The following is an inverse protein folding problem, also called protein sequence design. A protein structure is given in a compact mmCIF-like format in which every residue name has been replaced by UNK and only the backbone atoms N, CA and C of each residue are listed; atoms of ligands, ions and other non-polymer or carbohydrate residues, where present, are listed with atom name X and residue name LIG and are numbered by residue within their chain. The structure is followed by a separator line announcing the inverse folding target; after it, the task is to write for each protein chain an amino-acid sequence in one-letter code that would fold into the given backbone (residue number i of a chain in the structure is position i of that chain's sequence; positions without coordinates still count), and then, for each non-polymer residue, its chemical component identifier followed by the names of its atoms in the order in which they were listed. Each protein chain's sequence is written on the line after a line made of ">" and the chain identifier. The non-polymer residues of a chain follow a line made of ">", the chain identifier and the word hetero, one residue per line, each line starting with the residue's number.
data_IF_784401016685
#
_entry.id   IF_784401016685
#
_cell.length_a   1.000
_cell.length_b   1.000
_cell.length_c   1.000
_cell.angle_alpha   90.00
_cell.angle_beta   90.00
_cell.angle_gamma   90.00
#
_symmetry.space_group_name_H-M   'P 1'
#
loop_
_entity.id
_entity.type
_entity.pdbx_description
1 polymer ?
#
# COMPACT_ATOMS: atom_id res chain seq x y z
N UNK A 1 -13.04 32.77 2.23
CA UNK A 1 -14.57 31.85 2.44
C UNK A 1 -13.84 30.41 1.68
N UNK A 2 -13.64 29.32 2.45
CA UNK A 2 -13.16 29.02 3.90
C UNK A 2 -12.19 27.78 3.68
N UNK A 3 -11.39 28.31 4.82
CA UNK A 3 -10.17 27.31 5.27
C UNK A 3 -10.75 26.54 6.33
N UNK A 4 -10.98 25.07 5.26
CA UNK A 4 -11.14 24.27 6.32
C UNK A 4 -10.39 23.40 7.61
N UNK A 5 -10.70 23.50 8.79
CA UNK A 5 -9.74 23.32 9.84
C UNK A 5 -10.11 21.71 9.97
N UNK A 6 -8.69 21.24 8.58
CA UNK A 6 -8.57 19.95 8.70
C UNK A 6 -6.73 19.80 9.22
N UNK A 7 -6.35 20.48 9.02
CA UNK A 7 -4.88 20.73 8.98
C UNK A 7 -3.76 20.56 10.60
N UNK A 8 -4.76 20.37 11.13
CA UNK A 8 -3.91 20.89 12.72
C UNK A 8 -4.16 19.48 13.47
N UNK A 9 -4.07 18.19 13.10
CA UNK A 9 -4.01 17.57 13.76
C UNK A 9 -2.28 16.56 14.10
N UNK A 10 -1.62 16.46 15.03
CA UNK A 10 -0.43 15.86 14.94
C UNK A 10 -0.57 14.68 15.21
N UNK A 11 -1.58 13.75 15.07
CA UNK A 11 -1.55 12.36 15.18
C UNK A 11 -2.02 11.76 14.35
N UNK A 12 -1.75 11.97 13.25
CA UNK A 12 -2.54 11.50 11.79
C UNK A 12 -0.93 10.36 11.48
N UNK A 13 -0.81 9.40 12.14
CA UNK A 13 -0.18 8.15 11.36
C UNK A 13 -0.62 7.08 10.84
N UNK A 14 -1.88 7.74 9.62
CA UNK A 14 -2.40 6.61 8.77
C UNK A 14 -1.89 7.37 7.53
N UNK A 15 -2.25 6.13 6.52
CA UNK A 15 -2.58 6.56 4.96
C UNK A 15 -3.96 7.22 5.25
N UNK A 16 -3.97 8.46 4.28
CA UNK A 16 -5.19 8.60 4.39
C UNK A 16 -6.34 8.03 4.14
N UNK A 17 -7.11 7.24 5.14
CA UNK A 17 -8.28 6.23 4.94
C UNK A 17 -8.97 6.37 3.41
N UNK A 18 -9.53 8.00 2.95
CA UNK A 18 -9.56 8.23 2.13
C UNK A 18 -9.28 7.80 1.04
N UNK A 19 -7.72 7.54 0.45
CA UNK A 19 -7.08 6.80 -0.55
C UNK A 19 -6.74 5.51 -0.64
N UNK A 20 -7.10 4.83 0.57
CA UNK A 20 -7.18 3.83 0.31
C UNK A 20 -8.40 2.95 -0.22
N UNK A 21 -9.35 3.96 0.16
CA UNK A 21 -10.56 3.36 -0.31
C UNK A 21 -10.81 3.84 -1.36
N UNK A 22 -10.59 5.12 -2.02
CA UNK A 22 -10.08 5.25 -3.42
C UNK A 22 -10.00 4.38 -4.26
N UNK A 23 -8.26 4.43 -4.11
CA UNK A 23 -7.48 3.44 -5.15
C UNK A 23 -8.54 1.88 -5.14
N UNK A 24 -8.99 1.36 -3.73
CA UNK A 24 -9.67 0.15 -4.07
C UNK A 24 -10.65 -0.05 -4.91
N UNK A 25 -11.49 1.20 -4.88
CA UNK A 25 -12.57 1.18 -5.47
C UNK A 25 -12.09 1.83 -7.26
N UNK A 26 -11.50 2.19 -7.39
CA UNK A 26 -10.57 2.54 -8.55
C UNK A 26 -10.27 1.27 -9.50
N UNK A 27 -9.87 0.34 -8.42
CA UNK A 27 -8.98 -1.26 -8.82
C UNK A 27 -10.09 -1.75 -9.39
N UNK A 28 -10.79 -2.14 -8.76
CA UNK A 28 -11.70 -2.78 -8.95
C UNK A 28 -12.61 -3.01 -10.38
N UNK A 29 -12.53 -4.28 -10.79
CA UNK A 29 -12.95 -4.59 -12.06
C UNK A 29 -14.63 -4.48 -12.49
N UNK A 30 -14.80 -5.02 -13.58
CA UNK A 30 -16.00 -5.27 -14.18
C UNK A 30 -16.84 -6.16 -13.85
N UNK A 31 -16.29 -7.03 -12.55
CA UNK A 31 -16.90 -8.59 -12.58
C UNK A 31 -18.01 -8.28 -11.24
N UNK A 32 -19.03 -8.96 -11.56
CA UNK A 32 -20.11 -9.10 -10.58
C UNK A 32 -19.98 -9.19 -9.32
N UNK A 33 -19.46 -10.52 -9.30
CA UNK A 33 -18.87 -10.79 -7.80
C UNK A 33 -18.31 -10.23 -7.17
N UNK A 34 -17.53 -9.53 -7.55
CA UNK A 34 -16.24 -9.01 -6.79
C UNK A 34 -17.07 -7.82 -6.82
N UNK A 35 -18.24 -7.28 -7.43
CA UNK A 35 -18.54 -5.60 -7.55
C UNK A 35 -19.32 -5.96 -6.66
N UNK A 36 -20.23 -7.18 -6.14
CA UNK A 36 -21.32 -7.37 -5.03
C UNK A 36 -20.68 -7.11 -3.72
N UNK A 37 -19.15 -7.43 -3.61
CA UNK A 37 -17.92 -7.48 -2.47
C UNK A 37 -17.16 -6.35 -2.49
N UNK A 38 -17.62 -5.52 -3.30
CA UNK A 38 -16.54 -4.23 -3.13
C UNK A 38 -16.29 -3.44 -1.38
N UNK A 39 -17.53 -3.17 -1.22
CA UNK A 39 -17.50 -2.70 0.27
C UNK A 39 -17.46 -3.31 1.06
N UNK A 40 -17.23 -4.58 0.89
CA UNK A 40 -16.61 -5.23 2.15
C UNK A 40 -15.38 -5.66 2.26
N UNK A 41 -14.70 -5.52 0.53
CA UNK A 41 -13.29 -5.41 0.89
C UNK A 41 -12.87 -4.42 0.90
N UNK A 42 -13.38 -2.95 0.66
CA UNK A 42 -13.09 -1.68 1.22
C UNK A 42 -13.22 -1.22 2.59
N UNK A 43 -13.88 -2.27 3.57
CA UNK A 43 -14.12 -2.07 4.59
C UNK A 43 -12.54 -2.86 5.53
N UNK A 44 -12.91 -4.15 4.77
CA UNK A 44 -11.63 -4.95 5.54
C UNK A 44 -9.80 -4.33 5.17
N UNK A 45 -9.82 -3.77 3.99
CA UNK A 45 -8.60 -2.80 3.90
C UNK A 45 -8.68 -1.67 4.63
N UNK A 46 -9.81 -0.67 4.87
CA UNK A 46 -9.28 0.23 5.87
C UNK A 46 -8.96 -0.24 7.38
N UNK A 47 -9.71 -1.74 7.87
CA UNK A 47 -10.03 -2.17 8.77
C UNK A 47 -8.67 -2.16 9.51
N UNK A 48 -7.77 -2.49 8.07
CA UNK A 48 -6.36 -2.77 8.31
C UNK A 48 -5.31 -2.34 9.18
N UNK A 49 -5.61 -0.45 8.70
CA UNK A 49 -5.35 0.21 10.14
C UNK A 49 -5.37 0.44 11.29
N UNK A 50 -6.26 -0.72 11.98
CA UNK A 50 -6.53 -1.07 13.43
C UNK A 50 -5.31 -1.38 14.04
N UNK A 51 -4.57 -2.42 13.08
CA UNK A 51 -3.15 -2.98 13.44
C UNK A 51 -1.86 -2.18 13.56
N UNK A 52 -2.18 -1.00 13.72
CA UNK A 52 -0.30 0.02 13.54
C UNK A 52 0.56 -0.40 14.13
N UNK A 53 0.41 -1.40 15.18
CA UNK A 53 1.68 -2.08 15.57
C UNK A 53 2.43 -2.92 15.06
N UNK A 54 1.75 -3.44 13.68
CA UNK A 54 2.52 -4.16 13.21
C UNK A 54 2.62 -4.05 11.93
N UNK A 55 3.99 -3.83 11.63
CA UNK A 55 5.21 -3.79 10.38
C UNK A 55 5.06 -4.04 9.55
N UNK A 56 4.57 -6.15 8.98
CA UNK A 56 3.93 -6.65 8.51
C UNK A 56 2.84 -6.30 7.71
N UNK A 57 2.51 -5.65 8.12
CA UNK A 57 0.93 -5.17 7.54
C UNK A 57 0.70 -3.63 6.93
N UNK A 58 2.19 -2.89 7.42
CA UNK A 58 2.10 -1.41 6.73
C UNK A 58 3.35 -1.60 5.89
N UNK A 59 4.52 -2.81 6.04
CA UNK A 59 5.17 -2.71 5.38
C UNK A 59 6.42 -1.44 5.79
N UNK A 60 5.99 -1.23 7.28
CA UNK A 60 7.05 0.06 8.00
C UNK A 60 8.05 -0.86 8.58
N UNK A 61 9.43 -0.27 8.77
CA UNK A 61 10.68 -0.49 9.83
C UNK A 61 11.65 -2.09 8.87
N UNK A 62 11.45 -1.48 7.29
CA UNK A 62 12.02 -2.78 6.58
C UNK A 62 11.36 -3.91 6.61
N UNK A 63 10.11 -4.30 7.16
CA UNK A 63 9.77 -5.69 7.93
C UNK A 63 9.36 -6.14 6.16
N UNK A 64 9.84 -6.13 5.34
CA UNK A 64 9.83 -6.92 3.83
C UNK A 64 9.79 -8.45 3.93
N UNK A 65 10.57 -9.22 4.48
CA UNK A 65 10.16 -10.57 4.37
C UNK A 65 8.86 -10.85 4.93
N UNK A 66 8.86 -10.22 6.33
CA UNK A 66 7.55 -10.19 7.08
C UNK A 66 6.13 -10.25 6.53
N UNK A 67 6.25 -8.88 5.59
CA UNK A 67 5.12 -8.18 4.66
C UNK A 67 4.58 -9.37 3.39
N UNK A 68 5.85 -9.96 3.15
CA UNK A 68 5.68 -10.83 1.57
C UNK A 68 5.06 -11.71 2.22
N UNK A 69 5.24 -12.69 3.27
CA UNK A 69 4.96 -13.80 3.93
C UNK A 69 3.58 -13.65 4.23
N UNK A 70 3.10 -12.64 4.68
CA UNK A 70 1.93 -12.14 5.54
C UNK A 70 0.75 -12.07 3.75
N UNK A 71 1.34 -11.61 2.86
CA UNK A 71 0.88 -11.57 1.81
C UNK A 71 0.79 -12.72 1.04
N UNK A 72 1.46 -13.82 0.61
CA UNK A 72 1.59 -15.51 0.55
C UNK A 72 0.43 -16.09 1.38
N UNK A 73 0.70 -15.76 2.67
CA UNK A 73 -0.44 -16.57 3.30
C UNK A 73 -2.20 -15.81 3.47
N UNK A 74 -1.88 -14.65 2.89
CA UNK A 74 -3.47 -14.48 2.66
C UNK A 74 -3.90 -15.06 1.43
N UNK A 75 -3.11 -15.18 0.45
CA UNK A 75 -3.17 -15.69 -1.02
C UNK A 75 -3.60 -16.88 -0.70
N UNK A 76 -2.78 -17.75 0.22
CA UNK A 76 -3.08 -19.47 0.41
C UNK A 76 -4.57 -19.12 1.25
N UNK A 77 -5.34 -18.49 1.90
CA UNK A 77 -6.25 -18.17 2.28
C UNK A 77 -7.32 -18.28 1.52
N UNK A 78 -7.02 -17.07 0.63
CA UNK A 78 -8.00 -16.82 -0.79
C UNK A 78 -8.40 -18.07 -1.12
N UNK A 79 -7.09 -19.01 -1.53
CA UNK A 79 -6.92 -19.55 -3.00
C UNK A 79 -7.75 -21.49 -1.86
N UNK A 80 -7.74 -21.04 -0.60
CA UNK A 80 -8.33 -22.53 -0.23
C UNK A 80 -9.54 -22.10 0.37
N UNK A 81 -10.49 -23.73 -0.43
CA UNK A 81 -11.80 -23.47 -0.26
C UNK A 81 -12.30 -24.27 1.17
N UNK A 82 -11.78 -23.77 2.40
CA UNK A 82 -12.24 -24.12 3.66
C UNK A 82 -13.20 -22.85 3.90
N UNK A 83 -13.97 -23.04 4.77
CA UNK A 83 -15.25 -22.23 5.88
C UNK A 83 -14.42 -21.15 6.25
N UNK A 84 -13.47 -21.91 7.05
CA UNK A 84 -12.70 -20.51 7.87
C UNK A 84 -12.71 -19.14 7.80
N UNK A 85 -12.68 -18.76 6.63
CA UNK A 85 -12.36 -17.31 6.04
C UNK A 85 -13.49 -17.14 4.91
N UNK A 86 -13.36 -15.49 5.13
CA UNK A 86 -13.98 -14.39 4.09
C UNK A 86 -13.20 -14.14 2.67
N UNK A 87 -13.28 -14.56 2.13
CA UNK A 87 -12.05 -14.32 0.76
C UNK A 87 -12.16 -13.33 0.05
N UNK A 88 -13.42 -12.20 0.83
CA UNK A 88 -13.07 -10.58 0.47
C UNK A 88 -12.50 -9.61 1.06
N UNK A 89 -12.64 -10.20 2.45
CA UNK A 89 -12.26 -10.03 3.69
C UNK A 89 -10.57 -10.11 3.88
N UNK A 90 -10.05 -11.15 3.43
CA UNK A 90 -8.74 -11.91 3.51
C UNK A 90 -8.36 -10.64 1.99
N UNK A 91 -8.55 -10.59 0.90
CA UNK A 91 -8.38 -9.88 -0.12
C UNK A 91 -8.29 -8.42 0.21
N UNK A 92 -8.90 -7.61 0.74
CA UNK A 92 -9.01 -6.84 1.52
C UNK A 92 -8.06 -6.30 2.26
N UNK A 93 -7.47 -7.31 3.33
CA UNK A 93 -6.00 -6.71 4.47
C UNK A 93 -4.94 -6.90 3.51
N UNK A 94 -5.25 -7.73 2.51
CA UNK A 94 -3.90 -8.12 1.57
C UNK A 94 -3.68 -6.69 0.89
N UNK A 95 -4.35 -6.35 0.01
CA UNK A 95 -4.28 -5.38 -0.86
C UNK A 95 -4.01 -3.79 0.35
N UNK A 96 -4.19 -3.78 1.45
CA UNK A 96 -3.69 -2.70 1.87
C UNK A 96 -2.44 -2.70 1.95
N UNK A 97 -1.96 -4.06 2.59
CA UNK A 97 -0.61 -4.15 3.02
C UNK A 97 0.08 -3.69 1.62
N UNK A 98 -0.28 -4.44 0.29
CA UNK A 98 0.70 -4.25 -0.98
C UNK A 98 0.56 -2.67 -1.34
N UNK A 99 -0.78 -1.58 -1.09
CA UNK A 99 -0.78 -0.27 -0.94
C UNK A 99 0.43 0.62 -0.29
N UNK A 100 0.10 0.17 1.15
CA UNK A 100 1.35 0.84 2.05
C UNK A 100 2.99 0.70 2.05
N UNK A 101 2.88 -0.58 1.06
CA UNK A 101 4.71 -0.65 0.26
C UNK A 101 4.88 0.27 -0.91
N UNK A 102 3.95 0.82 -0.95
CA UNK A 102 4.65 2.01 -2.36
C UNK A 102 4.39 3.41 -1.94
N UNK A 103 3.49 3.23 -0.76
CA UNK A 103 3.21 4.35 0.46
C UNK A 103 4.87 5.10 1.24
N UNK A 104 4.76 3.84 1.69
CA UNK A 104 5.90 3.67 3.24
C UNK A 104 7.06 2.90 2.79
N UNK A 105 7.66 2.71 1.54
CA UNK A 105 8.67 2.43 1.32
C UNK A 105 9.40 3.46 0.11
N UNK A 106 10.82 3.41 -0.12
CA UNK A 106 11.24 4.39 -0.79
C UNK A 106 11.38 3.55 -2.51
N UNK A 107 10.30 2.98 -3.21
CA UNK A 107 10.25 2.53 -4.35
C UNK A 107 10.33 3.17 -5.41
N UNK A 108 9.63 4.79 -4.88
CA UNK A 108 8.83 5.12 -5.80
C UNK A 108 10.04 6.37 -6.09
N UNK A 109 10.49 6.75 -5.29
CA UNK A 109 12.10 7.48 -5.27
C UNK A 109 13.18 6.74 -6.29
N UNK A 110 13.04 5.40 -6.01
CA UNK A 110 14.33 4.20 -6.45
C UNK A 110 13.74 4.51 -7.70
N UNK A 111 12.88 4.55 -8.57
CA UNK A 111 12.24 4.47 -9.44
C UNK A 111 11.58 5.87 -10.73
N UNK A 112 12.35 6.94 -10.31
CA UNK A 112 11.35 7.90 -10.57
C UNK A 112 11.98 8.10 -12.33
N UNK A 113 12.76 7.75 -12.97
CA UNK A 113 13.37 7.61 -14.34
C UNK A 113 12.84 6.73 -15.19
N UNK A 114 12.10 6.27 -15.02
CA UNK A 114 11.03 5.35 -15.57
C UNK A 114 9.44 5.70 -15.39
N UNK A 115 8.76 5.65 -16.61
CA UNK A 115 7.35 5.79 -16.81
C UNK A 115 6.71 5.00 -17.47
N UNK A 116 5.76 4.28 -17.36
CA UNK A 116 5.11 4.18 -15.86
C UNK A 116 6.11 3.41 -14.98
N UNK A 117 5.94 3.77 -13.45
CA UNK A 117 7.12 3.33 -12.43
C UNK A 117 6.62 1.94 -12.47
N UNK A 118 7.56 0.90 -12.55
CA UNK A 118 7.37 -0.45 -12.31
C UNK A 118 5.99 -0.72 -11.09
N UNK A 119 5.46 -2.13 -11.23
CA UNK A 119 4.83 -2.67 -9.95
C UNK A 119 5.88 -3.45 -9.56
N UNK A 120 5.95 -3.86 -8.18
CA UNK A 120 6.50 -4.63 -7.41
C UNK A 120 5.64 -6.20 -8.00
N UNK A 121 6.90 -7.02 -8.28
CA UNK A 121 6.57 -8.47 -7.95
C UNK A 121 5.90 -9.03 -6.91
N UNK A 122 6.00 -8.62 -5.70
CA UNK A 122 5.79 -9.23 -4.30
C UNK A 122 7.11 -10.39 -3.68
N UNK A 123 7.87 -10.29 -4.92
CA UNK A 123 9.03 -11.33 -3.82
C UNK A 123 10.24 -10.43 -3.12
N UNK A 124 10.68 -11.17 -2.51
CA UNK A 124 12.04 -10.27 -1.57
C UNK A 124 13.19 -10.16 -2.01
N UNK A 125 13.25 -11.20 -3.44
CA UNK A 125 14.77 -11.31 -4.05
C UNK A 125 14.33 -10.64 -5.20
N UNK A 126 13.63 -9.48 -5.53
CA UNK A 126 13.58 -8.59 -6.65
C UNK A 126 13.93 -7.37 -5.80
N UNK A 127 13.69 -7.12 -4.94
CA UNK A 127 14.10 -5.65 -4.14
C UNK A 127 14.94 -4.90 -4.29
N UNK A 128 15.22 -4.01 -4.70
CA UNK A 128 16.40 -3.15 -4.83
C UNK A 128 17.03 -3.57 -3.08
N UNK A 129 18.83 -3.25 -3.88
CA UNK A 129 19.31 -3.44 -2.29
C UNK A 129 19.62 -1.75 -1.69
N UNK A 130 19.36 -0.92 -2.19
CA UNK A 130 19.00 0.11 -1.97
C UNK A 130 17.48 0.47 -0.91
N UNK A 131 16.60 -0.75 -0.77
CA UNK A 131 14.91 -0.45 -0.63
C UNK A 131 14.72 0.00 1.10
N UNK A 132 14.20 1.01 0.96
CA UNK A 132 13.93 1.29 3.00
C UNK A 132 12.98 1.85 3.04
N UNK A 133 12.10 1.24 4.21
CA UNK A 133 10.81 1.84 4.84
C UNK A 133 11.08 2.94 5.64
N UNK A 134 9.69 3.66 5.65
CA UNK A 134 9.61 4.20 6.98
C UNK A 134 9.94 3.31 8.12
N UNK A 135 10.78 4.08 9.30
CA UNK A 135 10.58 3.53 10.96
C UNK A 135 9.16 4.18 11.83
N UNK A 136 9.03 2.97 12.27
CA UNK A 136 7.86 3.48 13.46
C UNK A 136 8.41 2.94 14.31
N UNK A 137 8.43 3.86 15.69
CA UNK A 137 9.09 3.49 17.09
C UNK A 137 8.35 2.51 18.03
N UNK A 138 6.65 2.30 17.61
CA UNK A 138 6.38 1.28 18.62
C UNK A 138 5.67 0.08 17.91
N UNK A 139 6.21 0.34 16.22
CA UNK A 139 6.13 -1.21 16.03
C UNK A 139 6.91 -2.05 16.00
N UNK A 140 6.55 -3.68 15.47
CA UNK A 140 7.51 -4.61 15.49
C UNK A 140 7.04 -5.51 14.15
N UNK A 141 8.07 -5.99 13.88
CA UNK A 141 9.26 -6.20 14.24
C UNK A 141 9.89 -5.05 13.36
N UNK A 142 11.16 -4.66 13.69
CA UNK A 142 12.28 -3.32 13.78
C UNK A 142 13.81 -4.05 12.33
N UNK A 143 13.27 -4.33 11.75
CA UNK A 143 14.73 -4.66 10.64
C UNK A 143 15.09 -3.61 9.62
N UNK A 144 14.82 -2.23 9.97
CA UNK A 144 15.75 -1.23 8.93
C UNK A 144 17.26 -1.15 9.88
N UNK A 145 17.87 -0.46 9.16
CA UNK A 145 19.62 -0.03 10.01
C UNK A 145 19.64 1.25 10.38
N UNK A 146 20.73 1.19 11.31
CA UNK A 146 20.14 2.34 12.54
C UNK A 146 19.76 4.07 11.65
N UNK A 147 20.21 4.32 10.54
CA UNK A 147 20.10 5.21 9.98
C UNK A 147 18.55 5.49 8.44
N UNK A 148 17.64 3.76 8.97
CA UNK A 148 16.61 4.22 7.93
C UNK A 148 15.57 5.66 8.66
N UNK A 149 15.09 6.02 7.14
CA UNK A 149 14.06 7.54 7.22
C UNK A 149 12.86 6.95 8.48
N UNK A 150 12.42 7.86 9.00
CA UNK A 150 11.21 7.74 10.00
C UNK A 150 10.02 7.44 8.80
N UNK A 151 8.84 6.97 9.50
CA UNK A 151 7.41 7.56 8.48
C UNK A 151 7.07 8.32 8.17
N UNK A 152 7.38 9.43 9.14
CA UNK A 152 7.44 10.87 8.61
C UNK A 152 8.16 11.86 8.05
N UNK A 153 9.18 10.33 7.24
CA UNK A 153 10.04 10.93 6.38
C UNK A 153 9.83 10.83 4.87
N UNK A 154 9.12 9.39 5.30
CA UNK A 154 9.19 8.58 3.71
C UNK A 154 7.80 8.64 3.43
N UNK A 155 6.87 8.91 4.30
CA UNK A 155 5.37 8.00 3.62
C UNK A 155 4.69 9.54 2.26
N UNK A 156 4.00 8.59 1.90
CA UNK A 156 3.40 9.34 0.84
C UNK A 156 1.88 9.07 0.72
N UNK A 157 1.50 9.37 1.60
CA UNK A 157 -0.13 8.82 2.32
C UNK A 157 -1.43 9.74 2.00
N UNK A 158 -0.64 11.24 1.33
CA UNK A 158 -1.50 12.39 0.91
C UNK A 158 -0.88 13.05 0.36
N UNK A 159 -1.42 14.13 -1.01
CA UNK A 159 -0.66 15.21 -1.37
C UNK A 159 -0.01 16.08 -0.68
N UNK A 160 -0.43 16.46 0.54
CA UNK A 160 0.34 17.23 1.88
C UNK A 160 1.00 16.15 2.40
N UNK A 161 1.69 15.55 2.22
CA UNK A 161 2.80 14.86 2.86
C UNK A 161 3.65 15.42 2.77
N UNK A 162 5.07 15.27 3.48
CA UNK A 162 6.16 16.22 3.44
C UNK A 162 6.75 15.45 2.02
N UNK A 163 6.84 14.09 2.49
CA UNK A 163 7.26 13.33 1.08
C UNK A 163 6.26 13.41 -0.14
N UNK A 164 5.59 13.00 -0.23
CA UNK A 164 4.22 13.13 -0.94
C UNK A 164 4.14 14.11 -1.93
N UNK A 165 4.16 15.50 -1.06
CA UNK A 165 4.37 16.77 -2.09
C UNK A 165 5.49 16.97 -2.49
N UNK A 166 6.35 16.25 -2.64
CA UNK A 166 7.52 16.59 -3.57
C UNK A 166 7.40 16.47 -5.10
N UNK A 167 8.28 17.20 -5.77
CA UNK A 167 8.23 17.20 -7.03
C UNK A 167 9.41 16.60 -7.53
N UNK A 168 9.08 15.11 -8.72
CA UNK A 168 10.58 15.14 -9.20
C UNK A 168 11.02 15.67 -10.36
N UNK A 169 12.18 16.31 -9.87
CA UNK A 169 13.04 17.37 -10.66
C UNK A 169 12.77 17.33 -12.25
N UNK A 170 13.25 15.59 -12.70
CA UNK A 170 13.95 15.72 -13.92
C UNK A 170 13.58 14.38 -14.14
N UNK A 171 13.59 14.06 -15.95
CA UNK A 171 12.94 12.75 -16.56
C UNK A 171 11.85 12.53 -16.73
N UNK A 172 11.58 11.51 -17.11
CA UNK A 172 9.64 11.12 -17.32
C UNK A 172 9.14 11.53 -16.53
N UNK A 173 9.14 11.25 -15.31
CA UNK A 173 8.15 11.60 -14.46
C UNK A 173 8.60 13.39 -13.80
N UNK A 174 9.30 14.22 -14.59
CA UNK A 174 9.15 14.90 -14.36
C UNK A 174 8.07 15.98 -13.88
N UNK A 175 7.59 16.89 -13.13
CA UNK A 175 6.56 17.58 -12.39
C UNK A 175 5.95 17.14 -12.08
N UNK A 176 5.59 15.50 -11.66
CA UNK A 176 5.00 15.08 -11.36
C UNK A 176 4.92 14.95 -9.61
N UNK A 177 4.28 14.98 -8.35
CA UNK A 177 4.60 14.44 -7.34
C UNK A 177 5.15 12.84 -6.78
N UNK A 178 5.41 13.05 -5.87
CA UNK A 178 5.79 11.61 -4.97
C UNK A 178 4.36 10.86 -5.07
N UNK A 179 3.60 11.43 -4.16
CA UNK A 179 2.01 11.29 -3.94
C UNK A 179 1.56 10.43 -5.51
N UNK A 180 1.39 11.12 -6.78
CA UNK A 180 0.80 10.74 -7.59
C UNK A 180 1.20 9.83 -8.01
N UNK A 181 2.84 9.50 -8.15
CA UNK A 181 3.25 8.43 -8.55
C UNK A 181 3.20 7.13 -7.58
N UNK A 182 3.13 7.25 -6.56
CA UNK A 182 2.76 5.97 -5.22
C UNK A 182 1.39 5.86 -5.63
N UNK A 183 0.44 6.76 -5.61
CA UNK A 183 -0.84 6.14 -5.85
C UNK A 183 -1.35 5.55 -7.51
N UNK A 184 -0.52 5.86 -8.13
CA UNK A 184 -0.85 5.71 -9.53
C UNK A 184 -0.43 4.02 -9.79
N UNK A 185 0.65 4.24 -8.90
CA UNK A 185 1.76 2.89 -9.18
C UNK A 185 1.04 1.57 -8.05
N UNK A 186 0.71 1.97 -6.83
CA UNK A 186 -0.37 0.69 -6.23
C UNK A 186 -1.87 0.76 -6.67
N UNK A 187 -2.32 1.68 -7.45
CA UNK A 187 -3.48 1.61 -8.18
C UNK A 187 -3.11 0.13 -8.77
N UNK A 188 -2.09 0.51 -10.17
CA UNK A 188 -1.78 -0.45 -10.85
C UNK A 188 -1.73 -2.35 -10.29
N UNK A 189 -0.87 -1.91 -9.16
CA UNK A 189 -0.38 -3.34 -8.19
C UNK A 189 -1.85 -3.70 -7.63
N UNK A 190 -2.58 -2.94 -6.96
CA UNK A 190 -3.92 -3.23 -6.58
C UNK A 190 -5.10 -4.00 -8.05
N UNK A 191 -4.86 -3.41 -8.93
CA UNK A 191 -5.35 -4.00 -10.37
C UNK A 191 -4.75 -5.40 -10.70
N UNK A 192 -4.02 -5.55 -10.51
CA UNK A 192 -3.06 -7.19 -10.87
C UNK A 192 -3.61 -7.84 -9.82
N UNK A 193 -3.93 -7.86 -8.42
CA UNK A 193 -4.42 -8.61 -7.53
C UNK A 193 -5.60 -8.59 -7.51
N UNK A 194 -6.37 -7.58 -8.04
CA UNK A 194 -7.96 -7.82 -8.35
C UNK A 194 -8.12 -9.02 -9.52
N UNK A 195 -7.01 -8.89 -10.64
CA UNK A 195 -7.48 -9.79 -11.93
C UNK A 195 -6.79 -11.01 -11.49
N UNK A 196 -5.85 -11.36 -10.30
CA UNK A 196 -5.62 -12.74 -9.60
C UNK A 196 -7.39 -12.96 -8.97
N UNK A 197 -7.87 -11.99 -8.06
CA UNK A 197 -9.08 -12.23 -7.47
C UNK A 197 -10.30 -12.83 -8.80
N UNK A 198 -9.99 -12.42 -9.64
CA UNK A 198 -11.40 -12.91 -10.42
C UNK A 198 -10.90 -14.26 -10.83
N UNK A 199 -9.72 -14.38 -11.22
CA UNK A 199 -9.01 -15.59 -11.34
C UNK A 199 -9.94 -17.09 -10.50
N UNK A 200 -9.61 -16.78 -9.39
CA UNK A 200 -9.97 -16.96 -8.03
C UNK A 200 -11.69 -17.46 -8.07
N UNK A 201 -12.36 -16.32 -8.03
CA UNK A 201 -13.71 -16.14 -7.92
C UNK A 201 -14.28 -16.97 -9.12
N UNK A 202 -13.93 -17.31 -9.87
CA UNK A 202 -14.64 -17.41 -11.64
C UNK A 202 -14.00 -18.93 -11.85
N UNK A 203 -12.96 -19.65 -11.40
CA UNK A 203 -12.48 -20.39 -11.63
C UNK A 203 -13.09 -21.89 -10.90
#
# INVERSE_FOLDING_TARGET
>A
MTRTDQDRNPNRLYFNLDYHAALTRAACPDDPKIKDELEVIVAANLATDANQFNSAWHFDNCAFGPGTERIDDLWELIRSTTIETNTFVDFGTMIHTVEDFYAHSNWIELHTDVDPIPTWDLQVGSLPADIVSGTFLLDWPKLCGPNAPTHAELNKDSPTSTEGAKIVQSGPNAGKSLFDLAYATALQATRDQFADLSKVVNG
#
